data_IF_831114474037
#
_entry.id   IF_831114474037
#
_cell.length_a   1.000
_cell.length_b   1.000
_cell.length_c   1.000
_cell.angle_alpha   90.00
_cell.angle_beta   90.00
_cell.angle_gamma   90.00
#
_symmetry.space_group_name_H-M   'P 1'
#
loop_
_entity.id
_entity.type
_entity.pdbx_description
1 polymer ?
#
# COMPACT_ATOMS: atom_id res chain seq x y z
N UNK A 1 -30.63 -1.92 -15.99
CA UNK A 1 -30.28 -0.10 -16.09
C UNK A 1 -30.65 0.55 -14.73
N UNK A 2 -29.41 1.13 -14.53
CA UNK A 2 -29.81 2.01 -13.45
C UNK A 2 -29.99 3.34 -13.45
N UNK A 3 -31.61 4.21 -12.74
CA UNK A 3 -31.68 5.36 -13.13
C UNK A 3 -31.19 6.75 -12.63
N UNK A 4 -31.52 5.76 -10.86
CA UNK A 4 -30.98 6.61 -10.04
C UNK A 4 -29.39 7.44 -10.04
N UNK A 5 -29.10 8.20 -8.85
CA UNK A 5 -28.12 8.52 -8.15
C UNK A 5 -27.49 7.28 -7.35
N UNK A 6 -26.51 6.78 -7.60
CA UNK A 6 -25.82 5.42 -6.68
C UNK A 6 -24.94 6.21 -5.96
N UNK A 7 -24.56 5.63 -4.93
CA UNK A 7 -23.48 5.93 -3.82
C UNK A 7 -22.59 5.09 -4.12
N UNK A 8 -21.87 4.30 -3.41
CA UNK A 8 -20.73 3.48 -3.33
C UNK A 8 -21.46 1.89 -4.41
N UNK A 9 -20.64 1.26 -4.97
CA UNK A 9 -20.73 -0.21 -5.12
C UNK A 9 -19.58 -0.66 -5.40
N UNK A 10 -18.57 -1.77 -5.04
CA UNK A 10 -17.72 -2.62 -4.77
C UNK A 10 -17.62 -3.59 -4.86
N UNK A 11 -18.65 -4.72 -4.50
CA UNK A 11 -18.83 -6.17 -5.18
C UNK A 11 -20.32 -7.11 -5.54
N UNK A 12 -19.70 -7.90 -6.19
CA UNK A 12 -20.90 -8.52 -6.33
C UNK A 12 -22.16 -7.55 -7.00
N UNK A 13 -22.38 -6.99 -7.55
CA UNK A 13 -23.59 -6.12 -7.94
C UNK A 13 -24.52 -7.08 -8.92
N UNK A 14 -23.98 -8.20 -9.62
CA UNK A 14 -24.34 -9.05 -10.90
C UNK A 14 -23.62 -9.81 -10.32
N UNK A 15 -24.13 -11.49 -10.48
CA UNK A 15 -23.49 -12.63 -10.20
C UNK A 15 -24.57 -13.97 -10.83
N UNK A 16 -23.82 -14.98 -11.64
CA UNK A 16 -24.31 -15.49 -12.08
C UNK A 16 -25.16 -15.14 -13.26
N UNK A 17 -25.49 -14.20 -14.10
CA UNK A 17 -26.08 -13.42 -15.29
C UNK A 17 -25.72 -14.11 -16.57
N UNK A 18 -26.24 -15.61 -17.02
CA UNK A 18 -26.16 -15.80 -18.06
C UNK A 18 -26.52 -15.30 -19.26
N UNK A 19 -27.39 -14.38 -18.91
CA UNK A 19 -27.70 -13.41 -20.35
C UNK A 19 -27.25 -12.20 -20.51
N UNK A 20 -26.76 -11.17 -19.73
CA UNK A 20 -26.29 -10.22 -18.91
C UNK A 20 -25.11 -9.75 -19.94
N UNK A 21 -25.72 -9.15 -20.76
CA UNK A 21 -24.31 -8.38 -22.43
C UNK A 21 -23.90 -7.29 -21.60
N UNK A 22 -24.92 -6.30 -21.29
CA UNK A 22 -24.71 -4.76 -20.93
C UNK A 22 -25.17 -4.56 -19.68
N UNK A 23 -24.17 -3.74 -18.86
CA UNK A 23 -25.08 -2.78 -17.12
C UNK A 23 -24.73 -1.39 -17.83
N UNK A 24 -26.22 -0.67 -17.76
CA UNK A 24 -25.62 0.57 -18.06
C UNK A 24 -26.40 1.74 -16.54
N UNK A 25 -25.11 2.58 -16.27
CA UNK A 25 -25.75 3.41 -15.32
C UNK A 25 -25.87 5.05 -15.70
N UNK A 26 -27.40 5.04 -15.92
CA UNK A 26 -27.80 6.52 -16.50
C UNK A 26 -27.83 7.81 -15.38
N UNK A 27 -27.92 7.06 -13.71
CA UNK A 27 -28.01 8.07 -12.83
C UNK A 27 -26.28 8.37 -12.51
N UNK A 28 -26.08 9.39 -11.80
CA UNK A 28 -24.40 9.59 -11.15
C UNK A 28 -24.59 8.80 -10.26
N UNK A 29 -22.91 8.17 -10.40
CA UNK A 29 -21.97 7.12 -9.30
C UNK A 29 -21.44 8.20 -8.44
N UNK A 30 -21.22 7.73 -7.37
CA UNK A 30 -20.72 8.67 -5.95
C UNK A 30 -19.10 8.13 -6.05
N UNK A 31 -19.19 6.79 -6.16
CA UNK A 31 -18.02 6.07 -6.21
C UNK A 31 -18.24 4.34 -6.55
N UNK A 32 -17.32 3.98 -7.14
CA UNK A 32 -16.88 2.54 -7.59
C UNK A 32 -15.98 2.06 -7.04
N UNK A 33 -15.88 1.07 -6.58
CA UNK A 33 -14.58 0.32 -5.68
C UNK A 33 -14.51 -1.14 -5.66
N UNK A 34 -13.46 -2.00 -5.34
CA UNK A 34 -13.35 -3.22 -4.98
C UNK A 34 -13.43 -4.11 -6.31
N UNK A 35 -13.02 -5.40 -5.98
CA UNK A 35 -12.71 -5.95 -7.37
C UNK A 35 -14.17 -7.27 -7.23
N UNK A 36 -14.17 -7.46 -8.56
CA UNK A 36 -15.52 -8.59 -8.76
C UNK A 36 -16.88 -8.11 -8.57
N UNK A 37 -17.39 -6.88 -9.17
CA UNK A 37 -18.43 -5.78 -8.97
C UNK A 37 -19.52 -6.95 -10.08
N UNK A 38 -19.31 -7.79 -11.10
CA UNK A 38 -19.53 -8.56 -11.97
C UNK A 38 -19.22 -10.26 -11.48
N UNK A 39 -19.57 -10.65 -11.46
CA UNK A 39 -19.05 -12.21 -10.94
C UNK A 39 -19.97 -13.62 -12.16
N UNK A 40 -18.88 -13.95 -12.89
CA UNK A 40 -19.53 -15.50 -13.34
C UNK A 40 -20.88 -14.86 -14.48
N UNK A 41 -20.62 -14.08 -15.17
CA UNK A 41 -21.52 -13.68 -16.60
C UNK A 41 -21.00 -13.58 -17.56
N UNK A 42 -21.13 -14.74 -18.34
CA UNK A 42 -20.42 -14.92 -19.46
C UNK A 42 -20.65 -14.62 -20.54
N UNK A 43 -21.52 -13.80 -20.98
CA UNK A 43 -21.80 -12.63 -22.03
C UNK A 43 -21.78 -11.48 -21.48
N UNK A 44 -21.50 -11.16 -20.49
CA UNK A 44 -21.16 -9.85 -19.91
C UNK A 44 -20.11 -8.99 -21.01
N UNK A 45 -20.15 -7.59 -21.82
CA UNK A 45 -19.45 -7.37 -22.45
C UNK A 45 -18.80 -5.98 -22.10
N UNK A 46 -19.45 -5.24 -21.17
CA UNK A 46 -19.37 -3.75 -20.84
C UNK A 46 -20.49 -3.59 -19.77
N UNK A 47 -19.53 -2.10 -19.43
CA UNK A 47 -20.35 -1.52 -18.28
C UNK A 47 -20.58 -0.01 -18.72
N UNK A 48 -21.35 0.39 -18.72
CA UNK A 48 -21.53 1.90 -19.17
C UNK A 48 -22.06 2.88 -18.64
N UNK A 49 -21.57 4.09 -18.46
CA UNK A 49 -21.36 5.10 -17.62
C UNK A 49 -22.10 6.35 -18.53
N UNK A 50 -23.37 6.78 -18.30
CA UNK A 50 -24.10 7.47 -19.23
C UNK A 50 -23.93 9.45 -18.25
N UNK A 51 -23.34 9.32 -17.28
CA UNK A 51 -23.59 10.71 -16.29
C UNK A 51 -22.37 10.69 -15.55
N UNK A 52 -22.37 11.39 -14.30
CA UNK A 52 -21.35 11.67 -13.40
C UNK A 52 -21.04 10.60 -12.78
N UNK A 53 -19.54 9.77 -12.86
CA UNK A 53 -18.81 9.12 -11.59
C UNK A 53 -17.76 10.15 -10.76
N UNK A 54 -18.19 10.17 -9.69
CA UNK A 54 -17.14 11.23 -8.38
C UNK A 54 -15.80 10.07 -8.71
N UNK A 55 -15.59 8.60 -8.08
CA UNK A 55 -14.97 8.37 -7.57
C UNK A 55 -14.75 7.05 -8.51
N UNK A 56 -13.78 6.52 -9.54
CA UNK A 56 -13.81 5.54 -10.25
C UNK A 56 -12.75 4.43 -9.96
N UNK A 57 -13.21 2.85 -9.56
CA UNK A 57 -11.87 2.63 -9.52
C UNK A 57 -11.89 1.47 -10.83
N UNK A 58 -10.30 1.56 -11.46
CA UNK A 58 -10.25 0.53 -12.34
C UNK A 58 -10.45 -1.08 -12.04
N UNK A 59 -9.91 -1.25 -11.13
CA UNK A 59 -10.02 -2.34 -10.94
C UNK A 59 -11.40 -3.28 -10.42
N UNK A 60 -12.58 -2.41 -10.67
CA UNK A 60 -13.88 -2.52 -10.85
C UNK A 60 -14.20 -4.04 -11.51
N UNK A 61 -13.12 -3.93 -13.22
CA UNK A 61 -13.49 -5.01 -13.78
C UNK A 61 -12.60 -5.89 -13.77
N UNK A 62 -11.60 -6.50 -12.61
CA UNK A 62 -10.87 -7.44 -12.47
C UNK A 62 -11.19 -8.75 -11.83
N UNK A 63 -10.87 -9.71 -12.04
CA UNK A 63 -11.47 -10.98 -11.24
C UNK A 63 -12.96 -11.15 -11.24
N UNK A 64 -13.09 -10.68 -12.07
CA UNK A 64 -14.87 -10.69 -12.83
C UNK A 64 -15.09 -12.01 -12.90
N UNK A 65 -14.74 -13.01 -13.31
CA UNK A 65 -15.04 -14.31 -14.02
C UNK A 65 -16.12 -13.96 -14.92
N UNK A 66 -15.97 -12.78 -16.06
CA UNK A 66 -16.50 -12.75 -17.44
C UNK A 66 -15.85 -12.30 -18.40
N UNK A 67 -15.46 -13.37 -19.13
CA UNK A 67 -14.50 -13.84 -20.05
C UNK A 67 -14.28 -12.54 -21.31
N UNK A 68 -15.82 -11.97 -21.30
CA UNK A 68 -16.20 -11.13 -22.33
C UNK A 68 -15.99 -9.64 -21.94
N UNK A 69 -15.96 -9.24 -20.33
CA UNK A 69 -15.90 -8.18 -20.13
C UNK A 69 -14.89 -7.29 -20.40
N UNK A 70 -14.06 -6.80 -21.43
CA UNK A 70 -13.00 -6.62 -21.39
C UNK A 70 -12.88 -5.04 -21.35
N UNK A 71 -14.01 -4.01 -21.12
CA UNK A 71 -14.13 -2.59 -21.49
C UNK A 71 -15.44 -1.80 -20.48
N UNK A 72 -15.02 -0.58 -20.38
CA UNK A 72 -16.33 0.40 -19.74
C UNK A 72 -16.22 1.38 -20.65
N UNK A 73 -17.73 1.95 -21.08
CA UNK A 73 -17.75 2.96 -21.96
C UNK A 73 -18.36 4.01 -21.01
N UNK A 74 -17.62 5.25 -21.32
CA UNK A 74 -17.94 6.62 -21.02
C UNK A 74 -18.27 7.36 -21.62
N UNK A 75 -19.73 8.08 -21.58
CA UNK A 75 -20.46 9.04 -21.84
C UNK A 75 -20.14 10.18 -21.44
N UNK A 76 -20.29 10.34 -19.73
CA UNK A 76 -19.98 11.26 -18.68
C UNK A 76 -18.78 11.64 -18.34
N UNK A 77 -18.62 12.36 -17.44
CA UNK A 77 -17.58 12.71 -16.67
C UNK A 77 -17.00 11.93 -15.32
N UNK A 78 -15.72 11.18 -15.81
CA UNK A 78 -15.43 11.30 -14.27
C UNK A 78 -14.67 12.12 -13.78
N UNK A 79 -14.44 12.53 -12.49
CA UNK A 79 -13.95 13.70 -11.86
C UNK A 79 -12.95 13.21 -11.43
N UNK A 80 -12.39 11.58 -10.88
CA UNK A 80 -11.17 10.64 -10.06
C UNK A 80 -11.44 9.51 -11.05
N UNK A 81 -10.16 9.07 -11.42
CA UNK A 81 -9.72 7.69 -11.88
C UNK A 81 -8.89 7.31 -10.78
N UNK A 82 -9.12 5.96 -10.22
CA UNK A 82 -8.26 5.62 -9.13
C UNK A 82 -7.39 4.95 -9.69
N UNK A 83 -6.13 4.48 -9.22
CA UNK A 83 -5.00 3.33 -9.95
C UNK A 83 -4.06 3.09 -11.16
N UNK A 84 -4.79 4.99 -12.05
CA UNK A 84 -4.19 4.59 -13.10
C UNK A 84 -3.96 6.16 -13.27
N UNK A 85 -3.40 6.57 -14.56
CA UNK A 85 -2.08 7.90 -14.49
C UNK A 85 -2.93 8.76 -14.36
N UNK A 86 -4.21 9.27 -14.77
CA UNK A 86 -4.92 10.11 -14.61
C UNK A 86 -5.79 10.71 -13.17
N UNK A 87 -5.20 11.66 -12.32
CA UNK A 87 -5.77 11.84 -11.32
C UNK A 87 -6.99 12.84 -10.98
N UNK A 88 -7.29 13.28 -12.63
CA UNK A 88 -8.88 13.77 -12.34
C UNK A 88 -8.73 14.07 -13.67
N UNK A 89 -10.23 14.21 -14.15
CA UNK A 89 -11.01 14.54 -15.53
C UNK A 89 -11.43 15.76 -15.74
N UNK A 90 -12.09 16.31 -14.37
CA UNK A 90 -12.73 17.19 -14.20
C UNK A 90 -12.65 18.73 -14.95
N UNK A 91 -13.28 18.95 -16.15
CA UNK A 91 -12.93 20.09 -16.95
C UNK A 91 -14.02 21.32 -16.48
N UNK A 92 -14.12 21.86 -15.33
CA UNK A 92 -14.90 22.80 -15.14
C UNK A 92 -15.63 23.63 -16.15
N UNK A 93 -15.18 24.36 -17.53
CA UNK A 93 -15.42 24.54 -18.35
C UNK A 93 -16.53 23.44 -18.96
N UNK A 94 -16.01 22.43 -19.80
CA UNK A 94 -17.11 21.47 -19.77
C UNK A 94 -18.43 20.79 -19.14
N UNK A 95 -17.82 20.97 -18.03
CA UNK A 95 -19.38 20.90 -17.00
C UNK A 95 -20.31 21.94 -17.14
N UNK A 96 -19.54 23.14 -17.14
CA UNK A 96 -20.56 24.56 -17.17
C UNK A 96 -21.49 24.45 -18.71
N UNK A 97 -21.31 24.04 -19.64
CA UNK A 97 -21.36 23.34 -21.01
C UNK A 97 -22.81 22.52 -20.94
N UNK A 98 -22.93 21.61 -19.78
CA UNK A 98 -23.33 20.22 -19.67
C UNK A 98 -24.16 20.61 -18.46
N UNK A 99 -25.68 20.97 -18.53
CA UNK A 99 -26.37 21.59 -17.37
C UNK A 99 -26.88 19.89 -16.79
N UNK A 100 -26.95 18.75 -17.54
CA UNK A 100 -27.59 17.72 -17.00
C UNK A 100 -26.38 17.67 -15.71
N UNK A 101 -25.32 17.14 -16.26
CA UNK A 101 -24.24 16.84 -15.60
C UNK A 101 -23.73 17.58 -14.47
N UNK A 102 -24.31 18.96 -14.27
CA UNK A 102 -24.41 19.42 -12.70
C UNK A 102 -25.56 19.21 -11.74
N UNK A 103 -26.39 18.92 -12.92
CA UNK A 103 -27.73 18.51 -11.88
C UNK A 103 -27.34 16.75 -11.50
N UNK A 104 -27.10 16.31 -12.07
CA UNK A 104 -26.48 15.07 -11.54
C UNK A 104 -25.47 15.48 -10.29
N UNK A 105 -24.00 16.26 -10.09
CA UNK A 105 -23.37 16.63 -9.16
C UNK A 105 -23.72 17.15 -8.27
N UNK A 106 -25.08 17.87 -8.58
CA UNK A 106 -25.65 18.45 -7.28
C UNK A 106 -26.72 17.20 -6.66
N UNK A 107 -27.41 16.60 -6.82
CA UNK A 107 -27.95 15.45 -6.52
C UNK A 107 -26.95 14.43 -6.13
N UNK A 108 -25.50 14.15 -6.65
CA UNK A 108 -24.52 13.42 -5.92
C UNK A 108 -24.25 14.11 -4.43
N UNK A 109 -24.34 15.49 -4.36
CA UNK A 109 -23.61 15.98 -3.55
C UNK A 109 -24.41 15.85 -2.25
N UNK A 110 -26.08 15.96 -2.74
CA UNK A 110 -27.56 16.16 -1.54
C UNK A 110 -27.02 14.38 -1.23
N UNK A 111 -27.43 13.84 -1.82
CA UNK A 111 -26.98 12.33 -1.33
C UNK A 111 -25.82 12.09 -0.47
N UNK A 112 -24.59 12.19 -0.67
CA UNK A 112 -23.04 12.16 0.07
C UNK A 112 -23.74 12.87 1.52
N UNK A 113 -24.23 14.37 1.46
CA UNK A 113 -24.26 14.72 2.57
C UNK A 113 -25.34 14.32 3.54
N UNK A 114 -26.54 13.07 3.09
CA UNK A 114 -27.60 12.63 3.84
C UNK A 114 -26.56 11.19 4.77
N UNK A 115 -25.72 10.53 3.79
CA UNK A 115 -25.19 9.66 4.17
C UNK A 115 -23.82 10.03 5.39
N UNK A 116 -23.23 11.22 4.95
CA UNK A 116 -22.20 11.62 6.04
C UNK A 116 -23.14 11.76 7.41
N UNK A 117 -23.92 12.66 7.70
CA UNK A 117 -24.99 12.97 8.93
C UNK A 117 -25.94 11.82 8.99
N UNK A 118 -25.57 10.51 8.67
CA UNK A 118 -27.32 9.32 8.81
C UNK A 118 -26.07 9.02 10.47
N UNK A 119 -27.15 8.95 11.31
CA UNK A 119 -26.09 7.80 12.77
C UNK A 119 -25.94 6.37 12.30
N UNK A 120 -26.48 5.87 11.11
CA UNK A 120 -25.96 4.40 11.65
C UNK A 120 -25.49 3.57 9.60
N UNK A 121 -24.94 4.55 9.14
CA UNK A 121 -24.17 4.14 8.21
C UNK A 121 -22.85 4.24 8.28
N UNK A 122 -21.86 3.65 8.89
CA UNK A 122 -20.51 3.94 9.20
C UNK A 122 -19.52 3.34 7.97
N UNK A 123 -20.29 2.26 7.66
CA UNK A 123 -19.59 1.54 6.69
C UNK A 123 -19.36 2.74 5.15
N UNK A 124 -20.35 3.03 4.76
CA UNK A 124 -20.40 4.00 3.85
C UNK A 124 -19.76 5.26 3.90
N UNK A 125 -19.87 5.61 5.60
CA UNK A 125 -19.25 7.21 5.36
C UNK A 125 -18.25 7.55 5.04
N UNK A 126 -17.08 6.38 5.27
CA UNK A 126 -15.45 6.80 4.85
C UNK A 126 -15.78 6.74 3.09
N UNK A 127 -16.29 6.30 2.62
CA UNK A 127 -16.16 6.27 1.43
C UNK A 127 -16.94 7.01 0.58
N UNK A 128 -18.02 7.35 0.81
CA UNK A 128 -18.45 8.63 0.89
C UNK A 128 -17.74 10.01 1.05
N UNK A 129 -17.25 10.08 2.22
CA UNK A 129 -16.32 10.79 2.69
C UNK A 129 -15.14 11.14 1.87
N UNK A 130 -14.48 10.37 1.24
CA UNK A 130 -14.17 10.46 0.30
C UNK A 130 -14.11 10.78 -1.34
N UNK A 131 -15.49 10.57 -1.94
CA UNK A 131 -16.18 11.14 -2.32
C UNK A 131 -16.31 12.28 -2.47
N UNK A 132 -16.87 12.89 -1.56
CA UNK A 132 -16.79 13.93 -1.06
C UNK A 132 -16.11 15.16 -0.98
N UNK A 133 -14.71 15.00 -0.93
CA UNK A 133 -13.68 15.67 -0.74
C UNK A 133 -13.08 15.96 -2.45
N UNK A 134 -13.70 14.77 -3.27
CA UNK A 134 -13.36 15.23 -4.79
C UNK A 134 -14.76 16.28 -5.03
N UNK A 135 -15.62 15.75 -4.75
CA UNK A 135 -16.98 16.28 -5.24
C UNK A 135 -16.64 18.04 -5.02
N UNK A 136 -16.26 18.24 -3.43
CA UNK A 136 -16.46 19.89 -2.95
C UNK A 136 -16.30 20.63 -3.86
N UNK A 137 -14.40 20.73 -4.14
CA UNK A 137 -14.27 21.36 -4.79
C UNK A 137 -14.22 21.51 -6.59
N UNK A 138 -15.15 21.18 -7.09
CA UNK A 138 -16.05 21.15 -8.27
C UNK A 138 -16.82 21.76 -8.02
N UNK A 139 -17.98 21.27 -7.03
CA UNK A 139 -19.04 22.45 -6.87
C UNK A 139 -18.77 23.72 -6.24
N UNK A 140 -17.75 24.00 -5.50
CA UNK A 140 -17.04 25.15 -5.05
C UNK A 140 -16.78 26.21 -6.31
N UNK A 141 -16.17 25.79 -7.60
CA UNK A 141 -15.95 26.54 -8.48
C UNK A 141 -16.76 26.47 -9.52
N UNK A 142 -17.99 25.58 -9.45
CA UNK A 142 -19.07 25.69 -10.32
C UNK A 142 -19.90 27.10 -9.34
N UNK A 143 -19.72 27.73 -8.34
CA UNK A 143 -20.33 28.28 -7.22
C UNK A 143 -21.67 28.07 -6.84
N UNK A 144 -21.89 26.52 -7.01
CA UNK A 144 -22.98 25.94 -6.24
C UNK A 144 -23.45 25.75 -4.65
N UNK A 145 -24.57 26.07 -4.56
CA UNK A 145 -25.05 26.08 -2.98
C UNK A 145 -24.63 25.01 -2.38
N UNK A 146 -24.85 23.79 -3.01
CA UNK A 146 -24.99 22.63 -2.45
C UNK A 146 -23.21 22.34 -1.74
N UNK A 147 -22.43 23.09 -2.27
CA UNK A 147 -21.13 23.00 -1.76
C UNK A 147 -21.08 23.07 -0.68
N UNK A 148 -21.36 24.01 0.24
CA UNK A 148 -21.68 24.48 1.68
C UNK A 148 -22.41 23.23 2.39
N UNK A 149 -23.63 22.77 2.48
CA UNK A 149 -24.10 21.59 2.43
C UNK A 149 -23.70 20.68 2.53
N UNK A 150 -22.80 20.32 1.33
CA UNK A 150 -21.79 18.78 1.47
C UNK A 150 -20.34 19.52 2.86
N UNK A 151 -19.79 20.45 2.62
CA UNK A 151 -18.82 21.07 3.55
C UNK A 151 -19.14 20.64 5.10
N UNK A 152 -20.47 21.16 5.51
CA UNK A 152 -21.00 21.45 6.57
C UNK A 152 -21.18 19.63 6.88
N UNK A 153 -22.07 18.60 6.49
CA UNK A 153 -21.77 17.00 6.24
C UNK A 153 -20.38 16.23 6.55
N UNK A 154 -19.23 16.94 5.39
CA UNK A 154 -18.20 15.97 5.90
C UNK A 154 -17.28 16.76 7.26
N UNK A 155 -17.71 18.05 7.60
CA UNK A 155 -17.11 18.44 8.94
C UNK A 155 -17.99 17.84 10.52
N UNK A 156 -19.02 17.58 10.17
CA UNK A 156 -19.77 16.72 11.16
C UNK A 156 -19.48 15.20 10.93
N UNK A 157 -19.29 14.19 10.07
CA UNK A 157 -18.46 13.42 9.97
C UNK A 157 -17.07 13.21 10.15
N UNK A 158 -15.57 13.83 9.73
CA UNK A 158 -15.31 14.07 10.61
C UNK A 158 -14.65 14.41 11.97
N UNK A 159 -16.07 14.86 12.49
CA UNK A 159 -15.59 15.23 14.15
C UNK A 159 -16.32 13.82 14.80
N UNK A 160 -16.77 12.88 13.97
CA UNK A 160 -17.24 11.27 14.13
C UNK A 160 -16.06 10.25 14.53
N UNK A 161 -14.74 10.54 13.89
CA UNK A 161 -13.63 9.66 14.22
C UNK A 161 -12.73 9.56 13.02
N UNK A 162 -12.04 8.38 13.27
CA UNK A 162 -11.33 7.52 12.18
C UNK A 162 -12.11 6.81 11.05
N UNK A 163 -12.66 6.59 10.93
CA UNK A 163 -14.21 6.21 9.85
C UNK A 163 -14.29 7.10 9.28
N UNK A 164 -13.64 8.19 8.94
CA UNK A 164 -13.86 8.92 8.01
C UNK A 164 -12.68 9.54 6.84
N UNK A 165 -11.33 8.70 7.73
CA UNK A 165 -10.24 9.40 7.37
C UNK A 165 -9.44 8.54 6.71
N UNK A 166 -8.94 9.26 5.49
CA UNK A 166 -7.54 8.50 4.91
C UNK A 166 -6.67 7.81 5.75
N UNK A 167 -5.73 6.86 5.28
CA UNK A 167 -4.93 6.24 5.53
C UNK A 167 -3.82 7.06 6.09
N UNK A 168 -3.62 7.94 5.07
CA UNK A 168 -2.34 8.90 5.52
C UNK A 168 -2.96 10.01 6.72
N UNK A 169 -4.53 10.47 6.53
CA UNK A 169 -4.86 11.85 7.65
C UNK A 169 -4.43 10.77 8.64
N UNK A 170 -4.89 9.52 8.70
CA UNK A 170 -4.53 8.73 10.26
C UNK A 170 -2.68 8.76 10.75
N UNK A 171 -2.20 8.28 9.31
CA UNK A 171 -0.76 8.51 9.80
C UNK A 171 -0.30 9.92 10.27
N UNK A 172 -0.98 10.95 9.67
CA UNK A 172 -0.30 12.52 9.78
C UNK A 172 -0.82 12.72 11.30
N UNK A 173 -2.08 12.57 11.95
CA UNK A 173 -2.39 12.84 13.10
C UNK A 173 -1.60 11.36 14.26
N UNK A 174 -1.20 10.75 13.90
CA UNK A 174 0.18 9.82 14.51
C UNK A 174 0.64 10.92 15.73
N UNK A 175 1.27 10.24 17.09
CA UNK A 175 2.02 11.16 17.90
C UNK A 175 3.20 11.09 17.29
N UNK A 176 4.17 11.81 17.78
CA UNK A 176 5.71 11.78 17.25
C UNK A 176 6.36 10.98 18.00
N UNK A 177 7.59 10.53 17.56
CA UNK A 177 8.23 9.35 18.35
C UNK A 177 9.17 10.36 19.49
N UNK A 178 10.24 9.86 20.26
CA UNK A 178 10.66 10.44 21.57
C UNK A 178 12.13 9.89 21.64
N UNK A 179 13.03 10.97 21.68
CA UNK A 179 14.14 10.31 22.69
C UNK A 179 14.27 9.88 23.50
N UNK A 180 13.70 8.95 23.79
CA UNK A 180 13.95 8.58 25.64
C UNK A 180 15.38 7.29 25.51
N UNK A 181 15.90 7.36 27.17
CA UNK A 181 16.99 6.99 27.17
C UNK A 181 17.33 5.55 26.33
N UNK A 182 18.24 5.55 25.68
CA UNK A 182 18.76 4.01 24.75
C UNK A 182 17.86 3.00 25.53
N UNK A 183 17.79 1.79 25.21
CA UNK A 183 17.73 0.69 25.34
C UNK A 183 18.92 0.10 26.11
N UNK A 184 19.26 -0.92 26.43
CA UNK A 184 20.52 -1.70 26.88
C UNK A 184 20.72 -3.09 26.02
N UNK A 185 20.05 -2.59 24.91
CA UNK A 185 20.62 -3.31 23.81
C UNK A 185 21.01 -2.84 22.55
N UNK A 186 21.67 -3.13 21.74
CA UNK A 186 21.90 -3.01 20.67
C UNK A 186 21.49 -3.74 19.61
N UNK A 187 21.04 -3.31 17.90
CA UNK A 187 21.28 -4.63 16.97
C UNK A 187 22.40 -5.54 16.12
N UNK A 188 22.09 -6.70 16.38
CA UNK A 188 23.69 -7.22 15.82
C UNK A 188 22.90 -7.94 14.20
N UNK A 189 24.03 -8.43 13.96
CA UNK A 189 24.16 -8.08 12.07
C UNK A 189 25.37 -9.62 12.21
N UNK A 190 25.00 -10.80 11.55
CA UNK A 190 26.13 -11.60 11.25
C UNK A 190 26.59 -11.16 10.37
N UNK A 191 28.01 -11.07 10.14
CA UNK A 191 29.21 -11.72 9.56
C UNK A 191 29.40 -12.07 8.02
N UNK A 192 29.41 -11.88 6.67
CA UNK A 192 29.80 -12.29 5.92
C UNK A 192 30.54 -13.63 6.14
N UNK A 193 30.95 -13.61 7.51
CA UNK A 193 31.93 -14.90 7.19
C UNK A 193 30.74 -15.79 7.66
N UNK A 194 29.78 -15.76 8.15
CA UNK A 194 28.70 -16.53 8.99
C UNK A 194 28.87 -17.70 7.90
N UNK A 195 28.88 -18.75 8.33
CA UNK A 195 28.94 -20.22 7.67
C UNK A 195 27.37 -20.36 6.97
N UNK A 196 26.09 -20.34 7.37
CA UNK A 196 25.09 -20.17 6.67
C UNK A 196 25.04 -18.98 5.76
N UNK A 197 25.42 -17.63 5.95
CA UNK A 197 25.63 -16.51 5.03
C UNK A 197 26.53 -17.15 4.03
N UNK A 198 27.58 -17.56 3.61
CA UNK A 198 28.74 -18.29 3.35
C UNK A 198 28.38 -19.03 2.19
N UNK A 199 27.43 -20.00 2.86
CA UNK A 199 27.02 -20.92 1.86
C UNK A 199 25.76 -20.52 1.06
N UNK A 200 24.88 -19.75 1.24
CA UNK A 200 23.74 -18.85 0.54
C UNK A 200 24.22 -18.66 -0.83
N UNK A 201 25.48 -17.80 -0.61
CA UNK A 201 26.75 -16.21 -1.19
C UNK A 201 26.84 -17.50 -2.17
N UNK A 202 27.31 -18.52 -2.07
CA UNK A 202 28.38 -19.47 -2.66
C UNK A 202 26.82 -20.03 -4.18
N UNK A 203 26.13 -20.24 -3.40
CA UNK A 203 24.73 -21.40 -4.00
C UNK A 203 24.51 -20.18 -4.95
N UNK A 204 24.46 -19.32 -4.63
CA UNK A 204 23.58 -18.70 -5.67
C UNK A 204 24.18 -17.36 -6.25
N UNK A 205 26.00 -17.59 -5.98
CA UNK A 205 26.87 -16.31 -6.67
C UNK A 205 26.54 -15.02 -6.60
N UNK A 206 25.90 -14.28 -5.27
CA UNK A 206 25.63 -13.46 -4.46
C UNK A 206 26.46 -12.50 -5.12
N UNK A 207 27.88 -12.58 -5.47
CA UNK A 207 28.90 -11.63 -5.74
C UNK A 207 28.44 -10.69 -6.91
N UNK A 208 28.30 -12.20 -8.12
CA UNK A 208 28.09 -11.65 -9.40
C UNK A 208 26.64 -11.49 -9.48
N UNK A 209 25.63 -11.16 -8.67
CA UNK A 209 24.39 -11.19 -8.91
C UNK A 209 24.54 -10.01 -8.08
N UNK A 210 25.03 -9.38 -7.29
CA UNK A 210 25.41 -8.23 -6.73
C UNK A 210 26.13 -7.36 -7.80
N UNK A 211 27.26 -7.49 -8.55
CA UNK A 211 27.71 -7.09 -9.19
C UNK A 211 29.03 -5.96 -8.24
N UNK A 212 30.17 -5.09 -9.03
CA UNK A 212 31.00 -4.54 -9.24
C UNK A 212 30.70 -3.09 -8.81
N UNK A 213 29.24 -3.00 -8.51
CA UNK A 213 29.16 -0.98 -8.45
C UNK A 213 29.26 -0.94 -6.87
N UNK A 214 28.48 0.35 -6.42
CA UNK A 214 28.74 1.25 -5.11
C UNK A 214 27.68 -0.07 -4.54
N UNK A 215 27.38 0.69 -3.13
CA UNK A 215 26.89 0.02 -2.25
C UNK A 215 24.82 -0.61 -2.90
N UNK A 216 24.86 1.09 -3.46
CA UNK A 216 23.50 1.38 -3.81
C UNK A 216 23.13 0.41 -5.20
N UNK A 217 23.87 0.37 -5.95
CA UNK A 217 23.62 -0.44 -7.11
C UNK A 217 23.96 -2.39 -6.70
N UNK A 218 24.49 -2.15 -5.76
CA UNK A 218 24.24 -3.66 -5.10
C UNK A 218 23.10 -4.16 -4.37
N UNK A 219 22.70 -3.74 -3.70
CA UNK A 219 21.32 -3.30 -3.06
C UNK A 219 20.22 -3.54 -4.19
N UNK A 220 20.24 -2.56 -5.09
CA UNK A 220 19.46 -2.57 -6.19
C UNK A 220 18.82 -3.92 -6.92
N UNK A 221 20.22 -4.42 -7.40
CA UNK A 221 20.79 -5.70 -8.06
C UNK A 221 19.98 -7.35 -7.25
N UNK A 222 20.25 -6.91 -6.08
CA UNK A 222 19.59 -7.81 -5.11
C UNK A 222 17.87 -7.82 -4.94
N UNK A 223 17.83 -7.18 -4.72
CA UNK A 223 16.12 -6.25 -4.91
C UNK A 223 15.93 -6.92 -5.58
N UNK A 224 16.14 -6.53 -6.90
CA UNK A 224 14.97 -6.69 -8.32
C UNK A 224 15.30 -8.35 -8.56
N UNK A 225 16.55 -8.83 -8.37
CA UNK A 225 17.09 -10.63 -8.08
C UNK A 225 16.11 -11.33 -7.26
N UNK A 226 15.68 -10.86 -5.58
CA UNK A 226 15.02 -11.48 -5.33
C UNK A 226 13.38 -11.46 -5.78
N UNK A 227 12.75 -10.32 -5.77
CA UNK A 227 11.81 -9.72 -6.58
C UNK A 227 11.19 -11.08 -7.99
N UNK A 228 12.13 -11.19 -9.08
CA UNK A 228 12.12 -11.66 -10.00
C UNK A 228 12.39 -13.10 -10.15
N UNK A 229 12.85 -13.92 -9.01
CA UNK A 229 12.73 -15.14 -9.08
C UNK A 229 11.85 -15.55 -8.20
N UNK A 230 11.13 -14.84 -6.69
CA UNK A 230 10.19 -15.45 -5.90
C UNK A 230 9.02 -14.65 -5.85
N UNK A 231 8.03 -15.14 -6.57
CA UNK A 231 6.62 -14.32 -6.79
C UNK A 231 6.02 -14.14 -5.36
N UNK A 232 5.58 -13.04 -5.38
CA UNK A 232 4.58 -12.91 -4.26
C UNK A 232 3.19 -13.14 -4.11
N UNK A 233 2.73 -14.08 -3.07
CA UNK A 233 1.74 -14.41 -2.89
C UNK A 233 1.20 -14.05 -1.32
N UNK A 234 0.32 -13.22 -0.83
CA UNK A 234 -0.45 -12.87 0.35
C UNK A 234 -0.83 -13.97 1.29
N UNK A 235 -1.60 -15.17 0.39
CA UNK A 235 -2.48 -15.99 0.70
C UNK A 235 -1.60 -16.86 1.44
N UNK A 236 -0.57 -17.51 0.66
CA UNK A 236 0.60 -18.29 1.18
C UNK A 236 1.76 -17.69 2.04
N UNK A 237 1.60 -17.94 2.81
CA UNK A 237 2.58 -17.59 4.57
C UNK A 237 4.51 -17.91 4.23
N UNK A 238 4.42 -18.26 4.80
CA UNK A 238 6.11 -18.42 5.02
C UNK A 238 6.51 -20.38 4.27
N UNK A 239 7.62 -20.33 3.43
CA UNK A 239 7.81 -21.79 2.87
C UNK A 239 7.79 -22.81 4.31
N UNK A 240 7.19 -23.89 3.46
CA UNK A 240 7.54 -24.83 5.06
C UNK A 240 8.85 -25.37 5.09
N UNK A 241 9.24 -25.09 6.16
CA UNK A 241 10.72 -25.67 6.48
C UNK A 241 11.47 -24.38 7.17
N UNK A 242 13.02 -24.62 6.51
CA UNK A 242 13.56 -23.40 6.84
C UNK A 242 13.21 -22.13 6.51
N UNK A 243 13.49 -20.96 7.34
CA UNK A 243 12.98 -19.71 7.06
C UNK A 243 14.43 -18.76 6.39
N UNK A 244 14.70 -19.26 5.55
CA UNK A 244 15.78 -18.75 4.69
C UNK A 244 15.87 -18.58 3.30
N UNK A 245 16.48 -18.15 2.26
CA UNK A 245 16.42 -17.73 1.02
C UNK A 245 16.58 -18.53 -0.01
N UNK A 246 17.52 -20.26 0.71
CA UNK A 246 17.48 -21.01 0.08
C UNK A 246 16.50 -21.91 -0.07
N UNK A 247 15.50 -22.02 0.97
CA UNK A 247 14.24 -23.21 1.04
C UNK A 247 13.46 -21.98 0.61
N UNK A 248 13.14 -20.68 0.60
CA UNK A 248 12.00 -20.50 -0.15
C UNK A 248 12.34 -20.36 -1.37
N UNK A 249 13.29 -20.23 -1.50
CA UNK A 249 13.49 -20.10 -3.70
C UNK A 249 13.71 -21.15 -4.14
N UNK A 250 13.52 -22.55 -3.68
CA UNK A 250 13.63 -23.69 -3.85
C UNK A 250 12.52 -24.44 -3.74
N UNK A 251 11.68 -24.14 -2.47
CA UNK A 251 10.47 -24.23 -2.14
C UNK A 251 9.16 -23.73 -3.65
N UNK A 252 9.03 -22.46 -3.72
CA UNK A 252 8.93 -21.72 -5.31
C UNK A 252 8.79 -22.30 -5.86
N UNK A 253 9.91 -23.02 -6.53
CA UNK A 253 10.03 -23.43 -8.03
C UNK A 253 9.68 -24.80 -8.17
N UNK A 254 9.91 -25.46 -6.62
CA UNK A 254 9.37 -26.67 -6.86
C UNK A 254 7.66 -26.57 -7.08
N UNK A 255 7.08 -25.90 -6.28
CA UNK A 255 5.41 -25.88 -5.88
C UNK A 255 4.86 -24.82 -6.67
N UNK A 256 5.73 -24.02 -7.54
CA UNK A 256 5.44 -22.78 -8.72
C UNK A 256 4.27 -22.34 -8.13
N UNK A 257 4.74 -21.85 -6.89
CA UNK A 257 3.94 -20.82 -5.92
C UNK A 257 4.71 -19.70 -5.37
N UNK A 258 4.30 -18.50 -5.21
CA UNK A 258 5.13 -17.55 -4.33
C UNK A 258 4.53 -17.23 -3.03
N UNK A 259 5.39 -16.74 -2.21
CA UNK A 259 5.09 -16.45 -0.59
C UNK A 259 4.92 -15.24 -0.25
N UNK A 260 4.26 -15.23 1.19
CA UNK A 260 4.29 -13.67 1.53
C UNK A 260 5.14 -12.48 1.34
N UNK A 261 4.95 -11.39 1.67
CA UNK A 261 5.93 -10.47 1.70
C UNK A 261 7.07 -10.70 3.22
N UNK A 262 6.84 -11.41 4.10
CA UNK A 262 7.91 -11.60 4.98
C UNK A 262 9.03 -12.64 4.47
N UNK A 263 8.73 -13.65 3.79
CA UNK A 263 9.27 -14.57 2.95
C UNK A 263 10.54 -13.84 1.95
N UNK A 264 9.90 -13.08 1.03
CA UNK A 264 10.73 -12.08 0.19
C UNK A 264 11.87 -11.41 1.38
N UNK A 265 11.17 -10.25 2.17
CA UNK A 265 11.92 -9.22 3.07
C UNK A 265 12.92 -10.28 3.46
N UNK A 266 12.91 -11.84 4.30
CA UNK A 266 13.96 -12.68 4.65
C UNK A 266 14.90 -12.94 3.68
N UNK A 267 14.33 -13.50 2.24
CA UNK A 267 15.42 -14.06 1.59
C UNK A 267 16.26 -12.42 1.49
N UNK A 268 15.84 -11.13 0.97
CA UNK A 268 16.49 -9.76 0.10
C UNK A 268 17.59 -9.87 1.77
N UNK A 269 16.93 -9.69 2.91
CA UNK A 269 18.05 -9.56 4.39
C UNK A 269 19.02 -10.47 4.52
N UNK A 270 18.90 -11.87 3.56
CA UNK A 270 19.61 -13.26 4.14
C UNK A 270 20.75 -12.65 2.56
N UNK A 271 20.51 -12.20 1.42
CA UNK A 271 21.38 -12.32 0.70
C UNK A 271 22.18 -11.13 1.08
N UNK A 272 21.90 -9.64 1.12
CA UNK A 272 22.45 -8.47 1.41
C UNK A 272 23.40 -8.75 2.50
N UNK A 273 23.07 -9.50 3.77
CA UNK A 273 24.37 -9.96 4.54
C UNK A 273 25.45 -10.74 4.31
N UNK A 274 25.18 -11.23 3.41
CA UNK A 274 25.93 -12.38 2.43
C UNK A 274 26.37 -11.86 1.54
N UNK A 275 26.39 -10.98 1.26
CA UNK A 275 27.88 -10.00 0.71
C UNK A 275 28.37 -8.83 1.43
N UNK A 276 27.85 -8.71 2.59
CA UNK A 276 28.52 -7.66 3.25
C UNK A 276 27.88 -6.24 3.77
N UNK A 277 26.30 -6.38 3.19
CA UNK A 277 25.82 -5.17 3.44
C UNK A 277 24.52 -5.39 4.33
N UNK A 278 24.88 -4.91 5.96
CA UNK A 278 24.16 -4.65 7.17
C UNK A 278 22.26 -4.37 6.37
N UNK A 279 21.94 -5.22 7.02
CA UNK A 279 20.33 -5.38 6.38
C UNK A 279 19.30 -5.96 7.52
N UNK A 280 18.37 -6.00 7.77
CA UNK A 280 16.95 -6.78 8.42
C UNK A 280 15.81 -6.07 7.98
N UNK A 281 14.99 -7.01 8.42
CA UNK A 281 13.45 -6.79 7.42
C UNK A 281 12.83 -5.70 8.53
N UNK A 282 11.67 -5.17 8.29
CA UNK A 282 10.73 -4.50 9.23
C UNK A 282 9.47 -4.97 8.91
N UNK A 283 8.67 -5.42 9.70
CA UNK A 283 7.38 -5.56 9.94
C UNK A 283 6.51 -4.10 9.98
N UNK A 284 5.88 -3.85 8.72
CA UNK A 284 5.10 -2.35 8.99
C UNK A 284 3.37 -3.15 8.99
N UNK A 285 3.48 -2.09 10.65
CA UNK A 285 2.03 -2.64 10.75
C UNK A 285 0.92 -1.62 11.24
N UNK A 286 -0.27 -1.91 11.15
CA UNK A 286 -1.40 -0.72 10.86
C UNK A 286 -1.80 -0.18 12.25
N UNK A 287 -2.18 1.11 12.59
CA UNK A 287 -2.68 1.76 13.34
C UNK A 287 -3.95 0.59 14.05
N UNK A 288 -4.65 -0.23 13.19
CA UNK A 288 -5.95 -1.20 13.47
C UNK A 288 -5.49 -2.16 13.08
N UNK A 289 -4.36 -2.76 13.58
CA UNK A 289 -3.39 -4.29 13.96
C UNK A 289 -4.82 -5.01 14.63
N UNK A 290 -5.53 -4.51 15.84
CA UNK A 290 -6.43 -5.31 16.14
C UNK A 290 -7.61 -6.03 15.42
N UNK A 291 -8.00 -5.48 14.36
CA UNK A 291 -8.95 -5.70 13.71
C UNK A 291 -8.85 -5.91 11.89
N UNK A 292 -7.71 -5.45 11.82
CA UNK A 292 -6.72 -5.42 10.42
C UNK A 292 -5.07 -6.41 10.16
N UNK A 293 -5.50 -7.62 9.99
CA UNK A 293 -4.56 -8.73 9.71
C UNK A 293 -3.61 -8.79 8.59
N UNK A 294 -3.91 -7.66 7.77
CA UNK A 294 -3.27 -7.00 6.70
C UNK A 294 -2.02 -6.46 7.67
N UNK A 295 -0.38 -6.30 6.95
CA UNK A 295 1.13 -5.77 7.47
C UNK A 295 1.19 -5.71 6.17
N UNK A 296 2.41 -5.13 5.84
CA UNK A 296 3.54 -5.46 5.12
C UNK A 296 4.82 -5.72 5.70
N UNK A 297 6.04 -6.25 4.71
CA UNK A 297 7.20 -6.52 5.29
C UNK A 297 8.14 -5.85 4.44
N UNK A 298 9.30 -5.21 4.89
CA UNK A 298 10.36 -4.13 4.06
C UNK A 298 11.45 -4.86 4.33
N UNK A 299 12.45 -4.57 3.79
CA UNK A 299 13.83 -4.82 3.83
C UNK A 299 14.52 -3.15 4.12
N UNK A 300 15.20 -2.95 5.24
CA UNK A 300 16.21 -2.23 5.02
C UNK A 300 17.91 -2.51 4.89
N UNK A 301 18.50 -1.51 4.21
CA UNK A 301 19.87 -1.88 4.10
C UNK A 301 20.36 -0.71 4.38
N UNK A 302 21.97 -0.82 4.89
CA UNK A 302 23.11 0.26 5.07
C UNK A 302 23.13 0.66 4.21
N UNK A 303 23.19 1.90 3.91
CA UNK A 303 24.16 2.41 2.79
C UNK A 303 25.47 3.12 3.38
N UNK A 304 26.52 2.45 3.19
CA UNK A 304 28.17 3.30 3.09
C UNK A 304 28.29 4.61 2.99
N UNK A 305 27.81 4.50 1.59
CA UNK A 305 27.85 5.77 0.53
C UNK A 305 27.31 6.91 1.28
N UNK A 306 25.75 6.46 1.92
CA UNK A 306 25.08 7.50 2.20
C UNK A 306 24.78 7.59 3.68
N UNK A 307 25.85 7.08 4.33
CA UNK A 307 25.62 6.71 5.90
C UNK A 307 24.63 6.62 6.43
N UNK A 308 23.32 6.03 5.73
CA UNK A 308 22.19 5.42 6.38
C UNK A 308 21.49 4.10 5.96
N UNK A 309 20.67 4.15 6.78
CA UNK A 309 19.48 3.13 6.34
C UNK A 309 18.71 3.44 5.24
N UNK A 310 18.46 2.72 4.18
CA UNK A 310 17.65 2.80 2.87
C UNK A 310 16.52 2.05 2.91
N UNK A 311 15.64 2.06 2.49
CA UNK A 311 14.24 1.44 2.13
C UNK A 311 14.20 0.77 1.11
N UNK A 312 13.79 -0.83 1.30
CA UNK A 312 14.01 -1.86 -0.02
C UNK A 312 13.10 -3.13 0.18
N UNK A 313 12.07 -2.99 -0.84
CA UNK A 313 11.28 -3.81 -0.64
C UNK A 313 10.87 -4.90 -1.94
N UNK A 314 11.18 -6.03 -1.55
CA UNK A 314 11.08 -6.98 -2.75
C UNK A 314 9.85 -7.33 -3.13
N UNK A 315 8.94 -7.14 -2.55
CA UNK A 315 7.62 -7.77 -2.90
C UNK A 315 6.80 -6.41 -4.05
N UNK A 316 7.28 -5.15 -4.40
CA UNK A 316 7.38 -4.19 -5.29
C UNK A 316 8.25 -3.75 -5.94
N UNK A 317 9.60 -4.46 -5.90
CA UNK A 317 10.58 -4.04 -6.41
C UNK A 317 11.11 -2.67 -6.28
N UNK A 318 10.53 -2.31 -5.26
CA UNK A 318 10.54 -0.88 -4.85
C UNK A 318 11.42 -0.28 -3.59
N UNK A 319 12.01 0.56 -4.31
CA UNK A 319 12.60 1.94 -3.16
C UNK A 319 12.32 3.15 -3.12
N UNK A 320 12.31 4.06 -2.48
CA UNK A 320 11.83 5.44 -2.63
C UNK A 320 12.85 6.54 -2.51
N UNK A 321 12.88 7.43 -3.10
CA UNK A 321 14.03 8.57 -3.11
C UNK A 321 13.07 9.90 -2.88
N UNK A 322 14.08 10.95 -2.37
CA UNK A 322 13.76 12.44 -2.22
C UNK A 322 13.49 12.84 -3.71
N UNK A 323 13.66 14.34 -3.81
CA UNK A 323 13.61 14.94 -5.35
C UNK A 323 14.75 15.06 -5.81
N UNK A 324 15.78 14.82 -5.04
CA UNK A 324 17.09 14.83 -5.52
C UNK A 324 17.85 13.61 -6.35
N UNK A 325 16.89 12.74 -6.13
CA UNK A 325 17.03 11.30 -6.21
C UNK A 325 18.19 10.14 -5.04
N UNK A 326 17.74 10.94 -3.94
CA UNK A 326 18.55 10.17 -2.94
C UNK A 326 17.45 9.40 -2.03
N UNK A 327 17.54 7.95 -1.88
CA UNK A 327 17.14 6.90 -0.92
C UNK A 327 16.80 7.69 0.09
N UNK A 328 15.85 6.97 0.53
CA UNK A 328 14.95 7.29 1.89
C UNK A 328 14.89 6.12 2.85
N UNK A 329 15.01 6.22 4.22
CA UNK A 329 14.74 5.04 5.11
C UNK A 329 13.59 5.36 5.57
N UNK A 330 12.70 4.18 6.14
CA UNK A 330 10.92 4.43 6.69
C UNK A 330 10.71 5.51 7.26
N UNK A 331 11.45 6.12 8.52
CA UNK A 331 11.35 7.77 8.67
C UNK A 331 11.54 8.30 8.36
N UNK A 332 12.17 8.65 7.41
CA UNK A 332 12.19 9.77 6.00
C UNK A 332 11.22 9.71 5.25
N UNK A 333 10.74 8.26 4.75
CA UNK A 333 9.46 8.34 4.13
C UNK A 333 7.74 8.86 5.19
N UNK A 334 8.08 8.16 6.11
CA UNK A 334 6.98 8.55 7.15
C UNK A 334 7.24 10.51 7.60
N UNK A 335 8.21 10.64 8.02
CA UNK A 335 8.26 12.39 7.74
C UNK A 335 7.88 12.80 6.88
N UNK A 336 8.12 12.41 5.25
CA UNK A 336 7.91 12.90 4.16
C UNK A 336 6.58 12.78 4.25
N UNK A 337 5.33 11.78 4.08
CA UNK A 337 4.05 11.51 4.26
C UNK A 337 3.70 12.38 5.19
N UNK A 338 3.61 12.59 6.53
CA UNK A 338 3.19 13.46 7.54
C UNK A 338 2.92 14.83 7.06
N UNK A 339 4.09 15.91 6.26
CA UNK A 339 4.54 17.17 5.86
C UNK A 339 4.08 17.26 4.63
N UNK A 340 3.51 16.32 3.54
CA UNK A 340 3.23 16.37 2.56
C UNK A 340 4.36 16.97 1.44
N UNK A 341 5.86 16.26 1.99
CA UNK A 341 6.93 16.11 1.34
C UNK A 341 6.88 15.28 -0.07
N UNK A 342 8.09 15.82 -1.56
CA UNK A 342 8.07 15.38 -2.58
C UNK A 342 8.75 13.64 -1.86
N UNK A 343 7.69 12.45 -2.67
CA UNK A 343 8.48 11.15 -2.86
C UNK A 343 8.43 10.74 -3.78
N UNK A 344 9.49 10.01 -4.24
CA UNK A 344 9.59 9.69 -5.73
C UNK A 344 9.82 8.19 -5.31
N UNK A 345 8.69 7.09 -6.11
CA UNK A 345 8.75 5.88 -6.35
C UNK A 345 9.36 5.57 -7.33
N UNK A 346 10.67 4.46 -7.34
CA UNK A 346 10.90 3.79 -8.12
C UNK A 346 10.37 3.14 -9.57
N UNK A 347 10.48 4.09 -10.77
CA UNK A 347 10.19 3.83 -11.76
C UNK A 347 9.76 2.42 -12.24
N UNK A 348 10.30 1.44 -11.91
CA UNK A 348 10.49 -0.45 -12.18
C UNK A 348 9.50 -0.53 -11.22
N UNK A 349 8.93 -0.46 -10.00
CA UNK A 349 8.14 -0.74 -9.16
C UNK A 349 7.24 -1.58 -9.33
N UNK A 350 7.22 -2.29 -9.32
CA UNK A 350 5.60 -3.10 -9.27
C UNK A 350 5.56 -4.84 -9.20
N UNK A 351 4.23 -5.24 -8.98
CA UNK A 351 3.37 -6.75 -8.28
C UNK A 351 4.22 -7.59 -9.40
N UNK A 352 5.07 -8.36 -9.21
CA UNK A 352 4.95 -9.93 -9.51
C UNK A 352 5.28 -9.19 -11.34
N UNK A 353 6.30 -8.66 -11.79
CA UNK A 353 6.33 -8.51 -12.94
C UNK A 353 5.33 -8.17 -14.09
N UNK A 354 3.97 -8.11 -13.21
CA UNK A 354 2.69 -7.98 -13.76
C UNK A 354 2.05 -6.58 -13.61
N UNK A 355 2.09 -5.88 -13.01
CA UNK A 355 0.90 -4.89 -11.86
C UNK A 355 2.31 -3.50 -11.52
N UNK A 356 2.37 -2.99 -12.25
CA UNK A 356 3.32 -1.18 -12.25
C UNK A 356 2.74 -0.54 -11.12
N UNK A 357 2.99 -0.10 -9.81
CA UNK A 357 3.27 0.62 -8.94
C UNK A 357 2.55 2.21 -9.09
N UNK A 358 2.15 2.97 -8.70
CA UNK A 358 2.07 4.08 -8.17
C UNK A 358 2.26 4.84 -7.19
N UNK A 359 3.05 5.92 -6.89
CA UNK A 359 3.18 6.24 -5.70
C UNK A 359 2.29 6.66 -4.67
N UNK A 360 0.75 7.25 -5.37
CA UNK A 360 -0.64 7.50 -4.75
C UNK A 360 -0.71 6.21 -3.82
N UNK A 361 -0.89 5.34 -5.14
CA UNK A 361 -1.25 3.60 -4.25
C UNK A 361 -0.08 3.13 -3.16
N UNK A 362 0.83 2.93 -3.65
CA UNK A 362 1.85 2.30 -2.82
C UNK A 362 2.25 3.49 -1.56
N UNK A 363 2.50 4.31 -1.73
CA UNK A 363 2.88 5.03 -0.32
C UNK A 363 1.51 5.72 0.26
N UNK A 364 0.53 6.57 -0.21
CA UNK A 364 -0.29 7.24 0.05
C UNK A 364 -1.70 6.46 0.25
N UNK A 365 -1.57 5.30 0.49
CA UNK A 365 -2.68 4.34 0.48
C UNK A 365 -2.01 2.84 1.24
N UNK A 366 -1.09 2.16 0.85
CA UNK A 366 -0.84 1.15 1.52
C UNK A 366 0.22 1.23 2.02
N UNK A 367 1.32 1.63 1.89
CA UNK A 367 2.40 1.66 3.18
C UNK A 367 1.86 2.93 4.02
N UNK A 368 0.57 4.18 4.00
CA UNK A 368 0.38 5.06 4.93
C UNK A 368 -0.44 4.52 6.12
N UNK A 369 -1.45 3.04 5.52
CA UNK A 369 -1.80 2.17 6.64
C UNK A 369 -0.74 1.52 7.06
N UNK A 370 0.52 0.83 6.44
CA UNK A 370 1.25 -0.06 7.56
C UNK A 370 2.51 0.46 7.93
N UNK A 371 2.69 2.01 7.81
CA UNK A 371 4.20 2.20 8.22
C UNK A 371 3.66 2.82 9.62
N UNK A 372 2.64 2.49 10.20
CA UNK A 372 2.32 3.14 11.93
C UNK A 372 2.64 2.53 13.45
N UNK A 373 3.10 1.63 13.13
CA UNK A 373 4.10 0.86 13.95
C UNK A 373 5.36 0.31 12.90
N UNK A 374 6.86 -0.35 13.56
CA UNK A 374 7.82 -1.06 12.89
C UNK A 374 8.61 -2.01 13.93
N UNK A 375 8.61 -3.27 13.30
CA UNK A 375 8.74 -4.31 14.13
C UNK A 375 10.29 -4.54 13.69
N UNK A 376 10.81 -4.85 13.92
CA UNK A 376 12.14 -5.94 13.54
C UNK A 376 12.45 -6.59 14.86
N UNK A 377 14.05 -7.85 14.05
CA UNK A 377 14.35 -8.53 14.73
C UNK A 377 15.76 -7.85 15.35
N UNK A 378 16.34 -8.18 16.64
CA UNK A 378 17.09 -6.98 17.48
C UNK A 378 18.60 -8.46 16.91
N UNK A 379 18.16 -9.46 16.56
CA UNK A 379 19.38 -10.31 15.60
C UNK A 379 19.24 -10.58 14.08
N UNK A 380 19.83 -10.19 13.35
CA UNK A 380 19.41 -10.31 11.79
C UNK A 380 20.86 -11.15 11.72
N UNK A 381 20.28 -12.24 11.17
CA UNK A 381 21.03 -13.11 10.62
C UNK A 381 20.37 -14.17 9.53
N UNK A 382 20.88 -15.18 8.95
CA UNK A 382 20.15 -16.18 8.05
C UNK A 382 19.43 -16.89 9.19
N UNK A 383 18.24 -17.23 8.66
CA UNK A 383 17.13 -17.99 9.60
C UNK A 383 16.46 -17.47 10.77
N UNK A 384 16.47 -15.96 10.64
CA UNK A 384 16.11 -15.29 11.49
C UNK A 384 14.69 -15.82 12.72
N UNK A 385 14.26 -16.63 11.59
CA UNK A 385 12.70 -16.93 12.59
C UNK A 385 12.39 -18.73 12.18
N UNK A 386 13.55 -19.42 12.18
CA UNK A 386 13.87 -20.48 12.35
C UNK A 386 13.59 -21.38 13.83
N UNK A 387 13.08 -22.20 13.56
CA UNK A 387 13.08 -23.71 15.20
C UNK A 387 13.68 -23.31 16.16
N UNK A 388 14.83 -22.84 15.51
CA UNK A 388 16.21 -22.72 16.28
C UNK A 388 17.10 -21.28 16.16
N UNK A 389 16.24 -20.89 16.32
CA UNK A 389 16.17 -19.32 16.22
C UNK A 389 16.88 -19.22 17.59
N UNK A 390 18.00 -18.39 17.32
CA UNK A 390 18.69 -17.89 18.83
C UNK A 390 17.61 -17.86 19.76
N UNK A 391 17.84 -18.01 21.09
CA UNK A 391 16.97 -17.30 22.17
C UNK A 391 17.07 -16.18 22.39
N UNK A 392 17.37 -14.92 21.59
CA UNK A 392 17.15 -13.70 21.12
C UNK A 392 16.51 -13.05 19.84
N UNK A 393 15.69 -14.08 19.40
CA UNK A 393 14.87 -14.14 18.19
C UNK A 393 13.76 -13.22 18.99
N UNK A 394 14.03 -11.96 19.61
CA UNK A 394 13.50 -10.95 20.69
C UNK A 394 13.43 -10.46 19.68
N UNK A 395 12.26 -9.47 19.21
CA UNK A 395 11.28 -8.03 18.12
C UNK A 395 11.41 -7.01 19.50
N UNK A 396 11.53 -6.04 18.55
CA UNK A 396 11.40 -4.85 18.96
C UNK A 396 10.26 -3.98 17.88
N UNK A 397 9.78 -3.10 18.74
CA UNK A 397 8.60 -2.29 17.87
C UNK A 397 9.12 -1.01 17.85
N UNK A 398 9.34 -0.03 17.44
CA UNK A 398 9.26 1.75 17.28
C UNK A 398 7.42 1.70 17.10
N UNK A 399 6.90 2.04 18.06
CA UNK A 399 5.88 2.91 18.30
C UNK A 399 5.59 4.62 18.80
N UNK A 400 4.91 5.20 18.42
CA UNK A 400 4.38 6.26 18.67
C UNK A 400 4.20 6.90 20.34
N UNK A 401 4.85 7.61 20.88
CA UNK A 401 4.63 8.47 22.19
C UNK A 401 3.22 7.88 22.64
N UNK A 402 3.41 7.30 23.81
CA UNK A 402 2.37 6.86 24.18
C UNK A 402 1.82 5.49 23.87
N UNK A 403 1.72 4.93 22.95
CA UNK A 403 1.51 3.38 22.22
C UNK A 403 2.25 2.64 22.51
N UNK A 404 0.83 1.35 22.58
CA UNK A 404 2.60 0.07 22.47
C UNK A 404 1.75 -0.73 21.51
N UNK A 405 2.39 -1.71 21.06
CA UNK A 405 2.00 -3.23 20.19
C UNK A 405 2.58 -4.47 21.73
N UNK A 406 2.04 -4.85 21.49
CA UNK A 406 1.40 -5.91 22.71
C UNK A 406 2.30 -7.45 22.23
N UNK A 407 2.45 -7.40 20.88
CA UNK A 407 2.92 -8.85 20.43
C UNK A 407 4.26 -8.59 20.27
N UNK A 408 4.93 -7.77 20.47
CA UNK A 408 6.55 -7.46 19.94
C UNK A 408 7.04 -7.78 21.80
N UNK A 409 8.41 -8.41 22.14
CA UNK A 409 8.91 -8.36 23.30
C UNK A 409 9.02 -7.07 24.07
N UNK A 410 9.45 -6.00 23.25
CA UNK A 410 10.20 -4.99 23.04
C UNK A 410 9.20 -3.60 22.54
N UNK A 411 8.86 -2.68 23.22
CA UNK A 411 8.75 -1.41 22.43
C UNK A 411 9.34 -0.20 22.57
N UNK A 412 10.05 0.86 22.07
CA UNK A 412 10.43 1.72 21.94
C UNK A 412 10.01 3.09 21.50
N UNK A 413 9.83 4.08 21.78
CA UNK A 413 9.19 5.52 21.38
C UNK A 413 11.05 6.27 20.95
N UNK A 414 11.82 6.01 20.71
CA UNK A 414 13.78 6.35 20.65
C UNK A 414 13.80 5.84 18.96
N UNK A 415 13.21 6.58 18.45
CA UNK A 415 13.76 6.39 16.63
C UNK A 415 14.97 6.68 17.08
N UNK A 416 15.98 7.26 17.77
CA UNK A 416 17.04 7.48 17.23
C UNK A 416 18.30 6.23 17.56
N UNK A 417 17.74 5.44 18.76
CA UNK A 417 18.36 4.03 19.27
C UNK A 417 17.58 3.17 17.84
N UNK A 418 16.30 3.14 17.43
CA UNK A 418 15.82 2.29 16.57
C UNK A 418 16.37 2.36 15.15
N UNK A 419 16.87 3.76 14.30
CA UNK A 419 17.42 3.41 13.22
C UNK A 419 19.10 3.78 13.27
N UNK A 420 20.02 3.38 14.85
CA UNK A 420 21.48 3.15 15.03
C UNK A 420 21.77 2.60 13.82
N UNK A 421 22.76 3.26 13.55
CA UNK A 421 24.21 2.70 12.89
C UNK A 421 24.63 1.44 13.23
N UNK A 422 24.62 0.38 12.27
CA UNK A 422 25.15 -1.04 12.40
C UNK A 422 26.60 -1.03 13.33
N UNK A 423 26.72 -1.43 14.11
CA UNK A 423 28.28 -1.74 14.69
C UNK A 423 29.27 -2.63 14.35
#
# INVERSE_FOLDING_TARGET
MFEGAIGHFDCALVTNCQNLRNIIFRGSVSSTGGQGFAHNCPKLDSVIFESTVVYFDLDLLKDSKCPNLTKYIRHGVFLKVYNNKIASIADIDYLKSNPRLIKDLKKTAQWQAQILTAKNSDWMRSNEYQSARILYPVLKALNSKEADTLKAAMNYAWSLGDEVKTKLDILKESPKYNSEPPFDMAFRYAEPSDRMLRMTRKKFNLDKIAGNGDDISRMKNLLYWVHDNIEHDGSNGLAPGARNLENTYESARRNSCGYNCRALAICLTEALLAVGIPARYITCISKGWETDNDCHVICIAWSKSLNKWVWVDPTFAAYVTDENGIMLHPGEVLYRLQHDLPLILDEEANWNNRVKQTADYYLKEYMAKNIYFLETNIWNQAEPEGENNHPQGKTVTLVPVGLTYPHANYNTSDEKWFWQTPL
#
